data_IF_877160692244
#
_entry.id   IF_877160692244
#
_cell.length_a   1.000
_cell.length_b   1.000
_cell.length_c   1.000
_cell.angle_alpha   90.00
_cell.angle_beta   90.00
_cell.angle_gamma   90.00
#
_symmetry.space_group_name_H-M   'P 1'
#
loop_
_entity.id
_entity.type
_entity.pdbx_description
1 polymer ?
#
# COMPACT_ATOMS: atom_id res chain seq x y z
N UNK A 1 21.99 -10.92 -3.15
CA UNK A 1 22.34 -11.46 -1.41
C UNK A 1 21.98 -9.71 -1.05
N UNK A 2 22.82 -8.61 -0.95
CA UNK A 2 23.19 -7.53 -0.41
C UNK A 2 21.71 -6.95 -0.12
N UNK A 3 21.20 -6.47 -1.72
CA UNK A 3 19.73 -5.61 -1.59
C UNK A 3 18.73 -5.72 -0.74
N UNK A 4 18.58 -7.31 -0.64
CA UNK A 4 17.36 -7.75 0.61
C UNK A 4 18.35 -7.10 2.04
N UNK A 5 19.15 -7.21 2.29
CA UNK A 5 20.16 -7.00 3.53
C UNK A 5 20.04 -4.87 3.94
N UNK A 6 20.13 -4.72 3.27
CA UNK A 6 20.08 -3.14 3.10
C UNK A 6 18.59 -2.71 3.24
N UNK A 7 17.26 -3.12 2.70
CA UNK A 7 15.91 -3.44 2.42
C UNK A 7 15.93 -3.80 4.28
N UNK A 8 15.98 -4.71 4.43
CA UNK A 8 15.92 -4.87 6.08
C UNK A 8 16.48 -3.85 7.13
N UNK A 9 17.68 -3.40 6.49
CA UNK A 9 18.04 -2.36 7.67
C UNK A 9 17.01 -0.69 7.48
N UNK A 10 17.00 -0.53 6.47
CA UNK A 10 15.67 0.45 5.80
C UNK A 10 14.32 0.13 6.88
N UNK A 11 13.91 -1.39 6.90
CA UNK A 11 12.57 -1.64 7.48
C UNK A 11 12.96 -1.14 9.22
N UNK A 12 13.98 -2.26 9.84
CA UNK A 12 14.25 -1.76 11.08
C UNK A 12 15.43 -2.64 11.41
N UNK A 13 16.28 -2.24 12.08
CA UNK A 13 17.44 -2.84 12.43
C UNK A 13 17.27 -4.16 13.42
N UNK A 14 15.94 -4.33 14.28
CA UNK A 14 16.07 -5.54 14.47
C UNK A 14 15.56 -6.69 14.08
N UNK A 15 15.60 -6.28 12.36
CA UNK A 15 15.68 -7.96 11.71
C UNK A 15 16.77 -8.50 11.27
N UNK A 16 18.04 -7.51 12.20
CA UNK A 16 19.28 -8.35 12.16
C UNK A 16 19.36 -9.07 13.11
N UNK A 17 19.95 -10.58 13.62
CA UNK A 17 19.87 -10.97 14.81
C UNK A 17 21.11 -10.58 15.60
N UNK A 18 20.94 -10.29 16.66
CA UNK A 18 21.61 -9.50 17.80
C UNK A 18 21.85 -8.40 18.09
N UNK A 19 20.94 -7.47 17.07
CA UNK A 19 21.01 -6.29 17.12
C UNK A 19 19.92 -5.55 18.19
N UNK A 20 19.22 -6.08 18.94
CA UNK A 20 18.31 -6.10 19.58
C UNK A 20 18.63 -6.06 20.67
N UNK A 21 18.79 -5.32 22.26
CA UNK A 21 19.42 -5.24 23.36
C UNK A 21 18.38 -6.10 24.43
N UNK A 22 18.54 -7.32 24.45
CA UNK A 22 18.22 -8.40 25.43
C UNK A 22 17.94 -7.70 26.95
N UNK A 23 18.73 -6.92 27.08
CA UNK A 23 18.92 -6.38 28.93
C UNK A 23 17.67 -5.38 28.58
N UNK A 24 17.38 -4.51 27.50
CA UNK A 24 16.00 -3.47 27.85
C UNK A 24 15.03 -4.24 28.16
N UNK A 25 13.80 -3.98 28.77
CA UNK A 25 12.25 -4.10 28.26
C UNK A 25 11.86 -4.12 26.86
N UNK A 26 11.23 -5.62 26.53
CA UNK A 26 11.07 -6.05 25.44
C UNK A 26 9.76 -4.86 24.35
N UNK A 27 8.78 -3.96 25.20
CA UNK A 27 8.26 -3.26 24.79
C UNK A 27 8.69 -1.78 25.07
N UNK A 28 10.20 -1.46 24.92
CA UNK A 28 10.67 -0.13 25.77
C UNK A 28 10.26 0.75 24.20
N UNK A 29 10.85 2.33 24.63
CA UNK A 29 10.97 3.10 23.45
C UNK A 29 11.93 2.82 22.33
N UNK A 30 13.22 1.97 22.63
CA UNK A 30 14.33 1.69 21.73
C UNK A 30 13.35 1.15 20.41
N UNK A 31 12.39 0.44 20.45
CA UNK A 31 11.74 0.00 19.35
C UNK A 31 11.76 0.92 18.71
N UNK A 32 11.31 2.18 18.96
CA UNK A 32 11.20 3.27 18.04
C UNK A 32 12.16 4.22 18.05
N UNK A 33 12.81 4.39 18.63
CA UNK A 33 13.81 5.42 18.44
C UNK A 33 15.17 5.23 17.45
N UNK A 34 15.16 3.72 17.53
CA UNK A 34 16.38 3.12 16.77
C UNK A 34 16.18 2.80 15.14
N UNK A 35 14.26 3.54 14.67
CA UNK A 35 14.33 3.43 13.92
C UNK A 35 14.03 4.75 13.17
N UNK A 36 14.12 5.55 12.27
CA UNK A 36 13.75 6.65 11.72
C UNK A 36 12.04 6.45 11.21
N UNK A 37 12.13 5.09 10.25
CA UNK A 37 10.62 4.99 9.61
C UNK A 37 9.33 4.81 11.21
N UNK A 38 9.99 4.59 11.95
CA UNK A 38 8.90 4.29 13.23
C UNK A 38 9.08 5.45 13.82
N UNK A 39 10.06 6.37 14.45
CA UNK A 39 9.79 7.70 14.57
C UNK A 39 8.80 8.38 14.04
N UNK A 40 8.79 8.50 12.35
CA UNK A 40 7.61 8.96 12.01
C UNK A 40 6.72 8.81 12.11
N UNK A 41 6.10 7.16 12.26
CA UNK A 41 5.14 6.14 12.35
C UNK A 41 4.44 6.27 13.73
N UNK A 42 4.96 6.80 14.94
CA UNK A 42 5.18 7.52 16.57
C UNK A 42 3.74 8.64 16.05
N UNK A 43 4.74 9.67 15.40
CA UNK A 43 4.36 11.29 15.74
C UNK A 43 2.83 10.85 14.70
N UNK A 44 2.85 9.85 13.14
CA UNK A 44 1.82 10.18 12.53
C UNK A 44 0.90 9.40 12.67
N UNK A 45 0.51 8.58 13.93
CA UNK A 45 -0.41 7.34 14.27
C UNK A 45 -1.05 8.82 15.13
N UNK A 46 -0.76 8.92 16.05
CA UNK A 46 -0.94 9.82 17.09
C UNK A 46 -1.60 10.58 16.54
N UNK A 47 -1.11 11.39 15.68
CA UNK A 47 -2.05 12.61 14.98
C UNK A 47 -3.03 12.19 14.19
N UNK A 48 -3.23 11.08 13.72
CA UNK A 48 -4.45 9.98 13.07
C UNK A 48 -5.57 9.46 13.89
N UNK A 49 -5.04 9.24 15.17
CA UNK A 49 -6.22 8.52 15.92
C UNK A 49 -6.59 9.99 16.68
N UNK A 50 -6.30 11.53 17.20
CA UNK A 50 -6.66 12.39 17.24
C UNK A 50 -7.49 12.72 16.36
N UNK A 51 -7.52 12.51 15.43
CA UNK A 51 -8.85 12.97 14.57
C UNK A 51 -9.74 12.17 13.77
N UNK A 52 -10.00 10.41 14.51
CA UNK A 52 -10.44 9.84 14.40
C UNK A 52 -10.66 8.92 13.11
N UNK A 53 -9.36 8.70 12.38
CA UNK A 53 -9.14 8.15 11.41
C UNK A 53 -8.47 6.85 11.50
N UNK A 54 -8.64 5.68 10.65
CA UNK A 54 -8.44 4.20 10.95
C UNK A 54 -7.36 3.86 10.01
N UNK A 55 -6.70 3.39 10.15
CA UNK A 55 -5.36 3.22 9.43
C UNK A 55 -5.12 1.67 8.98
N UNK A 56 -4.39 1.62 7.70
CA UNK A 56 -3.91 0.27 6.90
C UNK A 56 -2.60 0.20 6.99
N UNK A 57 -1.89 -0.76 7.52
CA UNK A 57 -0.43 -0.52 7.80
C UNK A 57 -0.08 -2.15 6.44
N UNK A 58 1.04 -1.54 5.56
CA UNK A 58 1.25 -2.51 4.57
C UNK A 58 2.66 -2.84 4.62
N UNK A 59 3.02 -4.05 4.82
CA UNK A 59 4.70 -4.15 4.61
C UNK A 59 4.93 -5.96 3.88
N UNK A 60 6.09 -5.77 3.27
CA UNK A 60 6.85 -6.84 2.40
C UNK A 60 7.53 -8.20 3.48
N UNK A 61 7.76 -7.32 4.50
CA UNK A 61 7.98 -8.17 5.58
C UNK A 61 7.53 -8.77 6.55
N UNK A 62 6.90 -9.96 6.54
CA UNK A 62 6.44 -10.03 7.72
C UNK A 62 6.82 -9.81 9.44
N UNK A 63 8.09 -10.51 9.62
CA UNK A 63 9.35 -9.48 10.50
C UNK A 63 8.88 -8.13 10.98
N UNK A 64 8.61 -7.40 10.50
CA UNK A 64 8.26 -5.60 10.46
C UNK A 64 7.00 -5.63 11.12
N UNK A 65 5.99 -6.73 10.73
CA UNK A 65 4.63 -6.94 11.20
C UNK A 65 4.44 -7.24 12.42
N UNK A 66 6.04 -8.36 12.64
CA UNK A 66 6.02 -8.30 14.14
C UNK A 66 6.28 -7.27 15.38
N UNK A 67 7.25 -6.84 14.83
CA UNK A 67 7.82 -5.65 15.38
C UNK A 67 6.92 -4.04 15.83
N UNK A 68 6.12 -4.50 14.33
CA UNK A 68 4.68 -3.45 14.53
C UNK A 68 3.48 -4.04 15.37
N UNK A 69 3.57 -5.09 15.95
CA UNK A 69 2.27 -5.71 16.91
C UNK A 69 2.95 -5.07 18.13
N UNK A 70 4.09 -5.43 18.42
CA UNK A 70 5.10 -5.23 20.04
C UNK A 70 4.92 -3.28 19.91
N UNK A 71 4.90 -2.42 19.02
CA UNK A 71 4.90 -1.61 19.16
C UNK A 71 3.50 -0.87 19.55
N UNK A 72 2.29 -1.41 18.76
CA UNK A 72 0.95 -1.59 18.34
C UNK A 72 0.64 -1.73 20.73
N UNK A 73 0.96 -2.68 20.95
CA UNK A 73 1.18 -3.26 22.18
C UNK A 73 1.65 -1.80 23.51
N UNK A 74 2.92 -1.64 22.93
CA UNK A 74 3.66 -0.39 23.57
C UNK A 74 2.83 0.59 24.06
N UNK A 75 1.91 0.99 22.90
CA UNK A 75 1.16 2.15 22.06
C UNK A 75 -0.21 1.89 22.89
N UNK A 76 -0.85 0.61 23.29
CA UNK A 76 -2.35 -0.03 23.61
C UNK A 76 -2.79 1.07 22.38
N UNK A 77 -2.95 0.50 21.40
CA UNK A 77 -3.69 0.62 20.08
C UNK A 77 -4.05 -0.80 19.97
N UNK A 78 -5.20 -0.47 19.60
CA UNK A 78 -6.57 -1.64 19.22
C UNK A 78 -6.14 -2.16 17.67
N UNK A 79 -5.86 -3.46 17.27
CA UNK A 79 -5.26 -3.68 15.83
C UNK A 79 -5.54 -5.24 15.37
N UNK A 80 -5.49 -5.51 14.70
CA UNK A 80 -6.15 -6.78 13.60
C UNK A 80 -4.74 -7.05 13.00
N UNK A 81 -4.50 -8.26 12.18
CA UNK A 81 -3.00 -8.53 11.54
C UNK A 81 -3.78 -9.56 10.71
N UNK A 82 -3.20 -9.55 9.40
CA UNK A 82 -3.82 -10.46 8.05
C UNK A 82 -1.97 -10.99 7.40
N UNK A 83 -1.48 -11.97 7.69
CA UNK A 83 0.09 -12.24 6.81
C UNK A 83 -0.61 -13.40 5.99
N UNK A 84 0.36 -14.01 5.38
CA UNK A 84 0.48 -15.04 4.24
C UNK A 84 0.05 -16.71 5.20
N UNK A 85 0.26 -16.65 6.33
CA UNK A 85 -0.01 -17.69 7.48
C UNK A 85 -1.48 -17.90 7.81
N UNK A 86 -2.22 -16.46 7.80
CA UNK A 86 -3.40 -16.38 8.74
C UNK A 86 -4.50 -17.34 7.57
N UNK A 87 -5.44 -18.05 8.95
CA UNK A 87 -6.44 -18.90 8.25
C UNK A 87 -7.11 -18.38 7.38
N UNK A 88 -8.31 -18.86 7.01
CA UNK A 88 -9.69 -18.54 6.30
C UNK A 88 -10.30 -18.26 7.15
N UNK A 89 -10.70 -18.75 8.31
CA UNK A 89 -11.58 -18.09 9.80
C UNK A 89 -11.07 -16.59 10.56
N UNK A 90 -9.68 -17.29 10.82
CA UNK A 90 -9.23 -15.71 11.41
C UNK A 90 -9.30 -14.61 10.43
N UNK A 91 -9.14 -14.62 9.15
CA UNK A 91 -9.00 -13.82 8.37
C UNK A 91 -10.37 -13.01 8.56
N UNK A 92 -11.06 -14.13 8.33
CA UNK A 92 -12.92 -13.39 7.70
C UNK A 92 -13.11 -12.70 9.66
N UNK A 93 -12.79 -13.50 10.40
CA UNK A 93 -12.98 -12.73 11.92
C UNK A 93 -12.54 -11.35 12.06
N UNK A 94 -11.20 -11.26 11.60
CA UNK A 94 -10.42 -10.03 11.77
C UNK A 94 -10.61 -8.76 11.04
N UNK A 95 -11.69 -9.17 9.51
CA UNK A 95 -12.11 -8.06 8.35
C UNK A 95 -13.84 -7.88 9.07
N UNK A 96 -14.40 -9.04 9.49
CA UNK A 96 -15.32 -8.39 10.46
C UNK A 96 -15.04 -7.76 11.47
N UNK A 97 -14.42 -7.86 12.17
CA UNK A 97 -14.05 -7.37 13.87
C UNK A 97 -13.23 -5.68 13.35
N UNK A 98 -12.71 -5.78 12.25
CA UNK A 98 -12.10 -4.36 11.81
C UNK A 98 -13.65 -3.45 11.50
N UNK A 99 -14.48 -3.57 10.85
CA UNK A 99 -15.41 -3.26 9.57
C UNK A 99 -16.49 -3.21 10.74
N UNK A 100 -16.71 -3.78 11.83
CA UNK A 100 -17.75 -3.55 12.97
C UNK A 100 -18.20 -2.25 13.20
N UNK A 101 -19.29 -2.02 13.63
CA UNK A 101 -19.31 -0.34 14.09
C UNK A 101 -19.27 -0.28 15.10
N UNK A 102 -18.09 1.00 15.55
CA UNK A 102 -17.53 1.55 16.77
C UNK A 102 -16.69 0.34 16.92
N UNK A 103 -15.95 -0.27 16.26
CA UNK A 103 -14.54 -1.27 16.38
C UNK A 103 -13.43 -0.28 17.32
N UNK A 104 -13.09 -1.18 18.00
CA UNK A 104 -12.05 -0.54 18.95
C UNK A 104 -10.66 -0.47 18.02
N UNK A 105 -10.56 -1.40 16.85
CA UNK A 105 -9.30 -1.77 16.56
C UNK A 105 -9.09 -0.09 15.33
N UNK A 106 -7.97 0.14 15.80
CA UNK A 106 -7.32 1.39 14.79
C UNK A 106 -6.66 1.00 13.86
N UNK A 107 -5.86 0.39 14.29
CA UNK A 107 -5.06 -0.27 12.79
C UNK A 107 -4.80 -1.73 12.51
N UNK A 108 -4.80 -1.94 11.14
CA UNK A 108 -4.94 -3.31 10.44
C UNK A 108 -3.64 -3.58 9.89
N UNK A 109 -2.67 -3.95 10.36
CA UNK A 109 -1.54 -4.68 9.91
C UNK A 109 -1.46 -5.98 8.42
N UNK A 110 -1.17 -5.74 7.46
CA UNK A 110 -1.41 -6.42 6.19
C UNK A 110 0.16 -6.66 5.48
N UNK A 111 0.39 -8.29 5.58
CA UNK A 111 1.50 -7.92 4.41
C UNK A 111 0.90 -7.99 3.55
N UNK A 112 1.69 -6.93 2.29
CA UNK A 112 1.62 -6.66 1.17
C UNK A 112 1.06 -8.04 0.08
N UNK A 113 1.54 -9.08 0.52
CA UNK A 113 1.16 -10.57 -0.47
C UNK A 113 -0.32 -11.31 0.32
N UNK A 114 -0.64 -10.71 1.37
CA UNK A 114 -2.16 -10.83 1.92
C UNK A 114 -2.94 -9.70 1.24
N UNK A 115 -2.51 -8.87 0.78
CA UNK A 115 -3.76 -7.92 0.59
C UNK A 115 -4.36 -8.34 -0.84
N UNK A 116 -3.31 -8.69 -1.83
CA UNK A 116 -4.10 -9.62 -3.47
C UNK A 116 -4.71 -10.26 -3.12
N UNK A 117 -5.30 -10.94 -1.86
CA UNK A 117 -6.52 -11.60 -1.81
C UNK A 117 -8.15 -11.37 -1.57
N UNK A 118 -8.31 -10.47 -2.59
CA UNK A 118 -9.52 -9.50 -2.96
C UNK A 118 -10.43 -8.97 -1.50
N UNK A 119 -9.55 -8.75 -0.16
CA UNK A 119 -10.37 -8.49 0.95
C UNK A 119 -10.63 -6.74 0.79
N UNK A 120 -11.64 -6.27 1.84
CA UNK A 120 -12.59 -5.58 1.61
C UNK A 120 -12.22 -4.77 3.02
N UNK A 121 -11.85 -3.43 3.21
CA UNK A 121 -11.35 -2.88 4.65
C UNK A 121 -11.86 -1.14 4.00
N UNK A 122 -13.02 -1.29 3.67
CA UNK A 122 -13.40 0.52 3.42
C UNK A 122 -13.62 1.08 4.84
N UNK A 123 -13.59 0.82 5.87
CA UNK A 123 -13.45 1.58 7.40
C UNK A 123 -12.34 2.33 7.63
N UNK A 124 -11.15 2.48 6.72
CA UNK A 124 -10.60 2.81 6.68
C UNK A 124 -9.59 3.85 5.95
N UNK A 125 -9.59 4.97 6.00
CA UNK A 125 -9.46 5.81 5.57
C UNK A 125 -7.74 6.75 5.05
N UNK A 126 -6.92 5.61 6.09
CA UNK A 126 -5.59 6.25 5.80
C UNK A 126 -5.01 4.42 5.43
N UNK A 127 -4.46 4.59 4.43
CA UNK A 127 -2.85 3.36 3.72
C UNK A 127 -1.61 4.15 4.36
N UNK A 128 -0.80 3.21 5.23
CA UNK A 128 0.86 3.38 5.19
C UNK A 128 1.04 1.87 4.24
N UNK A 129 1.86 2.66 2.86
CA UNK A 129 3.17 1.60 2.77
C UNK A 129 4.33 1.91 3.77
N UNK A 130 4.64 0.70 4.38
CA UNK A 130 6.01 0.97 5.57
C UNK A 130 7.30 0.70 4.53
N UNK A 131 6.63 -0.31 3.35
CA UNK A 131 8.27 -0.14 2.65
C UNK A 131 7.40 -0.20 1.22
N UNK A 132 8.04 -0.63 -0.16
CA UNK A 132 7.39 -0.47 -1.51
C UNK A 132 7.77 -2.11 -1.77
N UNK A 133 6.86 -2.22 -2.84
CA UNK A 133 7.00 -3.52 -3.66
C UNK A 133 7.93 -3.15 -4.89
N UNK A 134 8.51 -3.77 -5.23
CA UNK A 134 9.41 -4.22 -6.61
C UNK A 134 7.96 -4.09 -7.92
N UNK A 135 6.97 -4.66 -7.59
CA UNK A 135 5.96 -4.38 -8.66
C UNK A 135 4.99 -3.41 -8.18
N UNK A 136 4.60 -2.41 -8.84
CA UNK A 136 4.10 -1.29 -8.19
C UNK A 136 2.05 -1.70 -8.45
N UNK A 137 2.39 -2.50 -9.32
CA UNK A 137 0.45 -3.14 -9.18
C UNK A 137 0.44 -3.58 -7.83
N UNK A 138 1.03 -4.21 -6.95
CA UNK A 138 1.27 -4.77 -5.74
C UNK A 138 0.62 -3.77 -4.49
N UNK A 139 1.37 -2.58 -4.66
CA UNK A 139 1.21 -1.42 -4.32
C UNK A 139 0.08 -1.02 -4.11
N UNK A 140 -0.35 -0.49 -5.86
CA UNK A 140 -1.63 0.13 -6.31
C UNK A 140 -2.94 -0.95 -5.25
N UNK A 141 -2.85 -2.17 -5.62
CA UNK A 141 -3.90 -3.07 -5.24
C UNK A 141 -4.06 -3.54 -3.79
N UNK A 142 -3.19 -2.82 -3.05
CA UNK A 142 -2.89 -2.49 -1.57
C UNK A 142 -3.51 -1.38 -1.04
N UNK A 143 -3.42 -0.10 -2.00
CA UNK A 143 -4.38 0.68 -1.81
C UNK A 143 -6.04 1.19 -1.79
N UNK A 144 -6.26 0.19 -3.06
CA UNK A 144 -7.81 -0.40 -3.59
C UNK A 144 -8.60 -0.81 -2.54
N UNK A 145 -7.39 -1.77 -1.56
CA UNK A 145 -8.57 -2.26 -0.05
C UNK A 145 -9.30 -1.06 0.85
N UNK A 146 -8.71 -0.23 0.64
CA UNK A 146 -9.37 1.30 1.29
C UNK A 146 -10.11 2.18 0.61
N UNK A 147 -9.80 2.41 -0.84
CA UNK A 147 -10.65 3.12 -2.16
C UNK A 147 -11.28 2.07 -2.87
N UNK A 148 -12.27 1.91 -1.97
CA UNK A 148 -13.80 1.21 -2.42
C UNK A 148 -14.79 1.00 -2.31
N UNK A 149 -15.69 1.19 -3.30
CA UNK A 149 -17.37 1.56 -2.67
C UNK A 149 -17.58 1.24 -1.54
N UNK A 150 -18.40 2.02 -1.14
CA UNK A 150 -18.83 1.81 0.43
C UNK A 150 -17.65 3.02 1.47
N UNK A 151 -16.45 3.28 0.76
CA UNK A 151 -16.10 4.78 1.34
C UNK A 151 -16.39 5.55 1.73
N UNK A 152 -16.72 6.64 3.02
CA UNK A 152 -17.28 7.83 3.25
C UNK A 152 -16.35 8.99 3.04
N UNK A 153 -15.23 8.47 3.57
CA UNK A 153 -13.89 9.14 3.77
C UNK A 153 -13.10 9.46 2.56
N UNK A 154 -12.28 10.79 2.27
CA UNK A 154 -11.37 10.55 1.56
C UNK A 154 -9.83 9.89 1.66
N UNK A 155 -9.58 8.97 1.25
CA UNK A 155 -7.90 7.81 1.45
C UNK A 155 -7.13 8.54 1.23
N UNK A 156 -6.28 8.58 2.22
CA UNK A 156 -4.76 9.21 2.05
C UNK A 156 -3.58 8.25 1.99
N UNK A 157 -2.73 7.90 1.19
CA UNK A 157 -1.98 7.00 1.11
C UNK A 157 -0.41 7.75 1.45
N UNK A 158 0.03 6.92 2.61
CA UNK A 158 1.16 7.70 2.79
C UNK A 158 2.32 6.70 2.65
N UNK A 159 3.51 6.44 2.17
CA UNK A 159 4.31 5.80 0.92
C UNK A 159 5.82 6.01 1.85
N UNK A 160 5.97 5.31 2.71
CA UNK A 160 7.34 5.67 3.92
C UNK A 160 8.78 5.42 2.69
N UNK A 161 9.69 6.05 2.87
CA UNK A 161 10.93 5.91 1.93
C UNK A 161 12.06 6.70 2.64
N UNK A 162 13.38 5.52 2.87
CA UNK A 162 14.43 6.13 3.24
C UNK A 162 15.37 6.69 2.44
N UNK A 163 15.19 8.10 2.40
CA UNK A 163 16.19 9.21 1.86
C UNK A 163 17.57 8.70 1.82
N UNK A 164 18.16 8.73 0.48
CA UNK A 164 19.68 8.37 -0.04
C UNK A 164 19.51 6.86 0.48
N UNK A 165 18.67 6.27 -0.13
CA UNK A 165 19.34 4.45 -0.07
C UNK A 165 18.52 4.03 -1.15
N UNK A 166 18.64 2.43 -0.93
CA UNK A 166 18.16 1.57 -1.90
C UNK A 166 16.34 1.87 -2.61
N UNK A 167 15.68 2.41 -1.06
CA UNK A 167 14.50 2.70 -1.40
C UNK A 167 13.71 3.38 -3.13
N UNK A 168 14.74 4.22 -2.58
CA UNK A 168 14.52 5.67 -3.69
C UNK A 168 14.85 5.00 -5.14
N UNK A 169 15.57 4.35 -5.44
CA UNK A 169 16.22 3.51 -6.48
C UNK A 169 15.14 2.38 -6.53
N UNK A 170 14.41 1.62 -5.84
CA UNK A 170 13.07 0.48 -6.06
C UNK A 170 11.86 1.66 -6.26
N UNK A 171 11.62 2.71 -5.78
CA UNK A 171 10.51 3.66 -6.31
C UNK A 171 11.08 3.87 -7.72
N UNK A 172 12.31 4.52 -7.83
CA UNK A 172 11.85 5.46 -9.41
C UNK A 172 12.00 3.98 -10.34
N UNK A 173 12.48 2.79 -10.19
CA UNK A 173 12.31 2.07 -11.14
C UNK A 173 10.99 1.22 -11.18
N UNK A 174 9.96 1.60 -10.45
CA UNK A 174 8.92 0.93 -9.78
C UNK A 174 8.08 1.99 -10.76
N UNK A 175 8.37 3.16 -10.59
CA UNK A 175 7.56 4.80 -11.17
C UNK A 175 8.21 4.80 -13.02
N UNK A 176 9.11 4.29 -12.93
CA UNK A 176 9.28 3.79 -14.41
C UNK A 176 8.44 2.28 -15.29
N UNK A 177 8.19 1.20 -14.31
CA UNK A 177 7.73 0.44 -15.09
C UNK A 177 5.73 0.79 -15.08
N UNK A 178 5.82 1.29 -13.94
CA UNK A 178 3.70 2.37 -14.31
C UNK A 178 4.15 3.16 -15.71
N UNK A 179 4.85 4.15 -16.00
CA UNK A 179 4.70 4.42 -17.31
C UNK A 179 4.80 3.63 -18.55
N UNK A 180 5.67 2.68 -18.22
CA UNK A 180 5.96 2.10 -19.53
C UNK A 180 4.70 1.58 -19.41
N UNK A 181 3.55 0.69 -18.56
CA UNK A 181 2.34 0.10 -18.71
C UNK A 181 1.64 1.01 -19.40
N UNK A 182 1.68 1.81 -18.80
CA UNK A 182 0.92 3.07 -19.09
C UNK A 182 0.76 3.60 -21.08
N UNK A 183 2.05 3.81 -20.93
CA UNK A 183 1.98 3.67 -22.80
C UNK A 183 1.80 2.66 -23.53
N UNK A 184 2.15 1.18 -22.86
CA UNK A 184 1.70 0.23 -23.71
C UNK A 184 0.22 -0.21 -23.65
N UNK A 185 -0.52 -0.04 -22.94
CA UNK A 185 -1.80 0.23 -22.62
C UNK A 185 -2.71 1.26 -23.74
N UNK A 186 -2.35 2.44 -23.55
CA UNK A 186 -2.55 2.96 -24.25
C UNK A 186 -2.12 2.90 -26.04
N UNK A 187 -1.01 2.33 -26.24
CA UNK A 187 -0.67 2.24 -27.26
C UNK A 187 -1.70 0.69 -27.94
N UNK A 188 -2.06 -0.44 -26.82
CA UNK A 188 -3.12 -1.41 -27.28
C UNK A 188 -4.42 -0.61 -27.64
N UNK A 189 -4.92 0.12 -26.69
CA UNK A 189 -6.13 0.63 -26.78
C UNK A 189 -6.41 1.58 -28.69
N UNK A 190 -5.17 2.17 -29.08
CA UNK A 190 -4.65 3.09 -30.04
C UNK A 190 -4.95 2.25 -31.79
N UNK A 191 -4.24 0.81 -31.35
CA UNK A 191 -4.19 -0.15 -32.33
C UNK A 191 -5.95 -1.20 -32.51
N UNK A 192 -6.46 -1.16 -31.04
CA UNK A 192 -7.79 -1.75 -31.32
C UNK A 192 -8.83 -0.70 -31.92
N UNK A 193 -8.67 1.06 -31.67
CA UNK A 193 -9.37 1.57 -32.27
C UNK A 193 -8.57 1.85 -33.77
N UNK A 194 -7.67 2.10 -34.49
CA UNK A 194 -7.34 1.49 -35.56
C UNK A 194 -7.87 0.43 -36.37
N UNK A 195 -7.82 -0.64 -35.62
CA UNK A 195 -8.73 -1.95 -36.32
C UNK A 195 -10.35 -1.72 -36.46
N UNK A 196 -11.18 -1.29 -35.16
CA UNK A 196 -12.08 -0.87 -35.40
C UNK A 196 -12.28 0.28 -35.53
N UNK A 197 -12.35 0.72 -37.24
CA UNK A 197 -12.69 2.06 -37.86
C UNK A 197 -14.25 1.84 -37.64
N UNK A 198 -15.10 2.59 -37.39
CA UNK A 198 -16.70 2.57 -37.19
C UNK A 198 -17.11 3.02 -38.85
N UNK A 199 -18.36 2.51 -39.15
CA UNK A 199 -19.53 2.97 -40.05
C UNK A 199 -19.45 4.56 -39.82
N UNK A 200 -19.62 5.13 -38.37
CA UNK A 200 -19.19 6.51 -38.86
C UNK A 200 -18.30 6.98 -38.75
N UNK A 201 -16.97 6.52 -38.78
CA UNK A 201 -15.78 7.14 -39.31
C UNK A 201 -15.31 7.26 -40.43
N UNK A 202 -16.04 5.64 -40.91
CA UNK A 202 -15.99 5.91 -42.83
C UNK A 202 -16.87 7.09 -43.20
N UNK A 203 -18.23 7.15 -42.54
CA UNK A 203 -18.97 8.03 -43.48
C UNK A 203 -18.44 9.46 -43.37
N UNK A 204 -17.84 9.99 -41.79
CA UNK A 204 -17.13 11.42 -41.81
C UNK A 204 -15.96 11.36 -42.97
N UNK A 205 -15.44 10.34 -43.01
CA UNK A 205 -14.19 10.51 -44.06
C UNK A 205 -14.70 10.31 -45.81
N UNK A 206 -15.88 10.02 -45.96
CA UNK A 206 -16.66 10.51 -47.42
C UNK A 206 -17.38 11.33 -47.51
N UNK A 207 -18.06 12.40 -46.57
CA UNK A 207 -18.20 13.57 -46.37
C UNK A 207 -17.26 14.46 -46.43
N UNK A 208 -15.86 14.57 -45.80
CA UNK A 208 -14.97 15.49 -45.70
C UNK A 208 -14.62 16.01 -47.27
N UNK A 209 -15.44 17.16 -47.52
CA UNK A 209 -14.74 17.77 -48.86
C UNK A 209 -15.93 17.25 -49.95
N UNK A 210 -16.78 16.43 -49.36
CA UNK A 210 -17.93 16.23 -50.83
C UNK A 210 -18.70 17.81 -50.56
N UNK A 211 -19.02 18.48 -49.60
CA UNK A 211 -19.32 19.73 -49.64
C UNK A 211 -18.76 20.60 -50.68
N UNK A 212 -17.49 20.58 -50.81
CA UNK A 212 -16.76 21.69 -51.35
C UNK A 212 -16.30 21.16 -52.80
N UNK A 213 -16.99 19.71 -53.88
CA UNK A 213 -17.06 19.43 -54.44
C UNK A 213 -18.08 19.61 -55.77
N UNK A 214 -19.22 20.46 -55.21
CA UNK A 214 -20.43 20.33 -55.99
C UNK A 214 -20.30 21.78 -56.56
N UNK A 215 -19.70 22.54 -56.59
CA UNK A 215 -19.43 23.81 -57.60
C UNK A 215 -19.28 23.54 -58.69
#
# INVERSE_FOLDING_TARGET
MMLVQLRKCCGHPYLFEGQEDRSLPPLGDHVVDNCGKMILMDKLLKRLKARGSRVLIFSQMTRVLDIMEDFCRMRAYGYCRIDGNTSYDDRESSIEDYNAPNSSKFIFLLSTRAGGLGINLYTADIVILYDSDWNPQADLQAQDRAHRIGQKKEVNVYRFVTANSVEEKIIERAQQKLKLDAMVVQQGRLQEKQKNLTKNDMLDMIRFGADEVVC
#
